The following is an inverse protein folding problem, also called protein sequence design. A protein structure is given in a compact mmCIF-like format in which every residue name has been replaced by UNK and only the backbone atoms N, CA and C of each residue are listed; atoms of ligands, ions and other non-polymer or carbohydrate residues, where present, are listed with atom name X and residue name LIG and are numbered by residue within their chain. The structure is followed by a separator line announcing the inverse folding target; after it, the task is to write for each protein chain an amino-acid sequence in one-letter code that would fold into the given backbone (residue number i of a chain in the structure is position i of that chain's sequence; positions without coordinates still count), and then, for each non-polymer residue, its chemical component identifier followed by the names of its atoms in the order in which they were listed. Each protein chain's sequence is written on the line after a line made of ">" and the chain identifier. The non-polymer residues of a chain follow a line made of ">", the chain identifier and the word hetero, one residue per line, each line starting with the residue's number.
data_IF_032090230554
#
_entry.id   IF_032090230554
#
_cell.length_a   1.000
_cell.length_b   1.000
_cell.length_c   1.000
_cell.angle_alpha   90.00
_cell.angle_beta   90.00
_cell.angle_gamma   90.00
#
_symmetry.space_group_name_H-M   'P 1'
#
loop_
_entity.id
_entity.type
_entity.pdbx_description
1 polymer ?
#
# COMPACT_ATOMS: atom_id res chain seq x y z
N UNK A 1 -5.62 -39.22 -36.91
CA UNK A 1 -5.53 -38.81 -35.12
C UNK A 1 -4.68 -37.51 -35.16
N UNK A 2 -5.04 -36.53 -35.26
CA UNK A 2 -3.72 -35.18 -35.47
C UNK A 2 -4.08 -34.94 -33.79
N UNK A 3 -3.34 -34.72 -32.64
CA UNK A 3 -3.92 -34.47 -31.33
C UNK A 3 -4.40 -32.90 -31.41
N UNK A 4 -5.41 -32.50 -30.55
CA UNK A 4 -5.91 -31.43 -30.00
C UNK A 4 -4.42 -30.71 -29.23
N UNK A 5 -3.45 -29.75 -29.46
CA UNK A 5 -2.75 -29.06 -28.76
C UNK A 5 -3.69 -28.69 -27.57
N UNK A 6 -3.34 -28.82 -26.18
CA UNK A 6 -4.12 -28.33 -25.51
C UNK A 6 -3.66 -26.71 -25.14
N UNK A 7 -4.32 -25.78 -25.64
CA UNK A 7 -3.97 -24.33 -24.89
C UNK A 7 -3.98 -24.71 -23.85
N UNK A 8 -2.67 -23.91 -22.97
CA UNK A 8 -2.50 -23.49 -21.53
C UNK A 8 -3.21 -22.15 -21.50
N UNK A 9 -3.49 -22.74 -20.39
CA UNK A 9 -4.50 -21.37 -19.52
C UNK A 9 -3.98 -20.28 -19.09
N UNK A 10 -2.65 -20.07 -19.68
CA UNK A 10 -1.60 -19.25 -19.41
C UNK A 10 -0.96 -18.58 -20.65
N UNK A 11 -1.84 -17.35 -21.19
CA UNK A 11 -1.64 -16.32 -22.05
C UNK A 11 -0.33 -15.15 -22.11
N UNK A 12 0.65 -15.61 -23.00
CA UNK A 12 1.88 -14.25 -22.95
C UNK A 12 1.09 -13.11 -22.73
N UNK A 13 1.07 -12.58 -22.71
CA UNK A 13 0.91 -10.64 -22.42
C UNK A 13 1.57 -11.14 -24.40
N UNK A 14 0.50 -10.42 -25.11
CA UNK A 14 0.16 -10.06 -26.44
C UNK A 14 1.05 -8.34 -26.89
N UNK A 15 1.12 -7.22 -25.79
CA UNK A 15 1.99 -6.36 -25.89
C UNK A 15 3.13 -6.26 -25.34
N UNK A 16 3.51 -5.23 -26.22
CA UNK A 16 5.11 -4.58 -25.31
C UNK A 16 5.20 -4.29 -24.06
N UNK A 17 3.73 -3.99 -23.65
CA UNK A 17 3.55 -3.28 -22.18
C UNK A 17 4.29 -4.46 -21.05
N UNK A 18 5.05 -3.99 -20.36
CA UNK A 18 5.61 -4.96 -19.12
C UNK A 18 3.98 -4.98 -18.22
N UNK A 19 4.33 -6.49 -18.06
CA UNK A 19 3.66 -7.02 -17.04
C UNK A 19 3.33 -6.40 -15.65
N UNK A 20 1.88 -6.71 -14.96
CA UNK A 20 1.95 -5.86 -13.69
C UNK A 20 0.59 -7.05 -13.29
N UNK A 21 1.12 -7.16 -11.87
CA UNK A 21 0.83 -8.07 -10.98
C UNK A 21 -0.44 -7.01 -10.44
N UNK A 22 -1.90 -7.27 -9.94
CA UNK A 22 -2.56 -6.60 -9.04
C UNK A 22 -3.42 -7.51 -8.17
N UNK A 23 -3.84 -7.02 -7.00
CA UNK A 23 -4.58 -7.64 -6.13
C UNK A 23 -5.50 -6.76 -5.35
N UNK A 24 -6.20 -7.17 -4.94
CA UNK A 24 -7.42 -6.66 -4.22
C UNK A 24 -8.37 -7.18 -2.92
N UNK A 25 -7.94 -6.66 -1.92
CA UNK A 25 -8.45 -6.94 -0.52
C UNK A 25 -9.79 -6.90 -0.23
N UNK A 26 -10.82 -7.23 0.00
CA UNK A 26 -12.04 -7.03 0.95
C UNK A 26 -12.27 -5.93 1.40
N UNK A 27 -13.26 -4.60 1.94
CA UNK A 27 -13.28 -3.62 2.57
C UNK A 27 -14.61 -4.20 2.99
N UNK A 28 -15.06 -4.04 4.57
CA UNK A 28 -16.32 -4.63 5.10
C UNK A 28 -17.25 -2.90 5.49
N UNK A 29 -18.20 -3.18 5.59
CA UNK A 29 -19.23 -1.80 5.59
C UNK A 29 -18.63 -1.10 6.64
N UNK A 30 -18.55 0.40 6.33
CA UNK A 30 -17.87 1.19 7.55
C UNK A 30 -16.69 1.20 8.02
N UNK A 31 -16.03 0.44 6.99
CA UNK A 31 -14.26 0.06 7.15
C UNK A 31 -13.64 1.14 6.86
N UNK A 32 -12.88 2.33 7.49
CA UNK A 32 -12.00 2.81 7.03
C UNK A 32 -10.57 2.65 7.32
N UNK A 33 -9.88 3.05 6.03
CA UNK A 33 -8.36 2.97 5.93
C UNK A 33 -7.64 4.31 5.85
N UNK A 34 -6.15 3.99 6.41
CA UNK A 34 -5.35 4.97 6.52
C UNK A 34 -3.53 4.62 5.97
N UNK A 35 -2.99 5.51 6.35
CA UNK A 35 -1.39 5.48 6.30
C UNK A 35 -1.03 6.21 5.09
N UNK A 36 -0.61 5.00 4.24
CA UNK A 36 0.53 5.24 3.12
C UNK A 36 1.63 6.45 3.01
N UNK A 37 2.46 6.42 4.47
CA UNK A 37 3.31 7.32 4.68
C UNK A 37 2.59 8.74 5.31
N UNK A 38 3.39 10.18 4.25
CA UNK A 38 3.17 11.25 5.12
C UNK A 38 2.08 12.06 3.76
N UNK A 39 0.86 11.32 3.76
CA UNK A 39 -0.19 12.26 2.68
C UNK A 39 -0.81 13.34 3.61
N UNK A 40 -0.97 14.20 2.63
CA UNK A 40 -1.93 15.79 3.37
C UNK A 40 -3.15 15.84 2.74
N UNK A 41 -3.42 14.43 1.39
CA UNK A 41 -4.85 14.34 1.50
C UNK A 41 -6.01 13.93 2.58
N UNK A 42 -7.13 14.14 2.89
CA UNK A 42 -8.26 13.53 3.98
C UNK A 42 -7.13 12.59 4.50
N UNK A 43 -7.42 12.29 5.60
CA UNK A 43 -6.95 11.77 6.64
C UNK A 43 -7.61 9.89 6.33
N UNK A 44 -8.80 9.98 6.19
CA UNK A 44 -9.45 8.52 5.78
C UNK A 44 -9.12 8.84 3.79
N UNK A 45 -8.66 7.46 3.51
CA UNK A 45 -8.43 7.46 2.13
C UNK A 45 -9.54 6.50 1.25
N UNK A 46 -10.83 5.69 2.04
CA UNK A 46 -11.73 5.84 1.03
C UNK A 46 -11.93 6.58 0.23
N UNK A 47 -12.11 5.71 -0.90
CA UNK A 47 -12.41 6.97 -2.34
C UNK A 47 -11.22 7.39 -3.01
N UNK A 48 -9.84 6.94 -2.53
CA UNK A 48 -8.60 7.73 -2.95
C UNK A 48 -8.15 6.86 -4.02
N UNK A 49 -7.33 7.27 -5.21
CA UNK A 49 -6.47 6.44 -5.47
C UNK A 49 -4.76 7.56 -5.05
N UNK A 50 -3.86 6.56 -4.48
CA UNK A 50 -2.58 7.06 -3.67
C UNK A 50 -1.24 5.76 -4.38
N UNK A 51 -0.66 6.78 -4.88
CA UNK A 51 0.80 6.76 -5.59
C UNK A 51 1.78 6.58 -4.44
N UNK A 52 2.54 5.52 -4.51
CA UNK A 52 3.53 5.33 -3.51
C UNK A 52 4.86 5.59 -4.45
N UNK A 53 5.37 6.90 -4.58
CA UNK A 53 6.40 7.36 -4.92
C UNK A 53 6.68 8.54 -4.48
N UNK A 54 7.89 8.99 -3.99
CA UNK A 54 8.29 10.33 -3.38
C UNK A 54 8.24 11.56 -4.61
N UNK A 55 7.98 12.62 -4.33
CA UNK A 55 7.75 13.77 -4.97
C UNK A 55 7.90 15.04 -4.47
N UNK A 56 8.58 15.80 -5.15
CA UNK A 56 8.80 17.10 -4.64
C UNK A 56 7.17 18.07 -4.85
N UNK A 57 6.50 18.23 -3.88
CA UNK A 57 5.21 18.61 -4.32
C UNK A 57 4.55 19.68 -3.58
N UNK A 58 5.65 19.61 -2.37
CA UNK A 58 4.54 20.88 -1.33
C UNK A 58 3.59 19.71 0.12
N UNK A 59 3.19 20.55 0.20
CA UNK A 59 2.00 20.28 1.33
C UNK A 59 0.36 20.32 1.15
N UNK A 60 0.26 20.70 0.39
CA UNK A 60 -0.79 21.30 -0.57
C UNK A 60 -1.45 20.91 -1.74
N UNK A 61 -0.71 19.33 -2.01
CA UNK A 61 -1.26 18.16 -3.65
C UNK A 61 -1.24 16.84 -2.83
N UNK A 62 -1.60 16.37 -3.84
CA UNK A 62 -1.30 14.49 -3.53
C UNK A 62 -0.09 13.67 -3.18
N UNK A 63 0.80 15.08 -3.95
CA UNK A 63 2.42 14.23 -4.26
C UNK A 63 3.27 14.24 -2.66
N UNK A 64 3.57 13.50 -2.06
CA UNK A 64 4.24 13.77 -0.91
C UNK A 64 6.20 13.05 -0.99
N UNK A 65 7.02 13.94 0.03
CA UNK A 65 8.03 13.08 0.51
C UNK A 65 8.33 11.69 0.86
N UNK A 66 7.14 11.58 1.69
CA UNK A 66 7.73 10.37 2.11
C UNK A 66 6.08 9.33 2.12
N UNK A 67 6.34 8.61 1.13
CA UNK A 67 5.39 7.29 0.60
C UNK A 67 5.86 5.96 1.22
N UNK A 68 4.94 5.60 2.19
CA UNK A 68 5.35 4.02 2.34
C UNK A 68 4.19 3.29 2.40
N UNK A 69 4.68 1.88 1.11
CA UNK A 69 3.24 0.94 0.81
C UNK A 69 3.13 0.07 1.79
N UNK A 70 2.48 0.95 3.17
CA UNK A 70 1.80 0.54 4.15
C UNK A 70 0.18 1.03 4.46
N UNK A 71 -0.49 0.44 4.85
CA UNK A 71 -1.98 0.88 5.15
C UNK A 71 -2.30 0.19 6.11
N UNK A 72 -3.25 0.81 7.10
CA UNK A 72 -4.12 0.26 8.34
C UNK A 72 -5.17 0.38 7.73
N UNK A 73 -6.40 -0.24 8.59
CA UNK A 73 -7.77 -0.65 8.86
C UNK A 73 -8.05 -0.21 9.99
N UNK A 74 -9.39 0.39 10.66
CA UNK A 74 -10.11 0.41 11.41
C UNK A 74 -10.74 -0.54 11.94
N UNK A 75 -10.13 -1.67 11.18
CA UNK A 75 -10.80 -3.08 12.09
C UNK A 75 -9.32 -3.49 12.35
N UNK A 76 -8.56 -3.19 12.93
CA UNK A 76 -6.71 -3.38 13.75
C UNK A 76 -6.63 -4.61 12.76
N UNK A 77 -6.05 -4.11 11.26
CA UNK A 77 -5.05 -4.80 10.80
C UNK A 77 -4.51 -3.95 9.95
N UNK A 78 -3.37 -4.13 9.29
CA UNK A 78 -2.44 -3.65 7.88
C UNK A 78 -2.00 -4.43 7.07
N UNK A 79 -1.88 -3.68 6.16
CA UNK A 79 -1.43 -4.61 4.88
C UNK A 79 0.45 -3.60 4.46
N UNK A 80 1.27 -4.08 4.46
CA UNK A 80 2.44 -3.73 3.63
C UNK A 80 2.70 -4.56 2.66
N UNK A 81 2.73 -3.78 1.52
CA UNK A 81 3.51 -4.31 -0.32
C UNK A 81 5.18 -4.85 0.13
N UNK A 82 5.74 -5.00 -0.39
CA UNK A 82 6.57 -5.47 -0.58
C UNK A 82 7.82 -4.86 -1.57
N UNK A 83 6.98 -4.19 -1.68
CA UNK A 83 8.06 -3.10 -3.23
C UNK A 83 8.11 -1.91 -3.04
N UNK A 84 9.50 -2.09 -3.08
CA UNK A 84 10.51 -0.60 -3.31
C UNK A 84 9.80 0.13 -4.38
N UNK A 85 9.67 -0.55 -5.69
CA UNK A 85 9.10 0.41 -6.96
C UNK A 85 7.71 1.25 -6.77
N UNK A 86 7.22 1.56 -7.99
CA UNK A 86 5.87 2.53 -7.66
C UNK A 86 5.07 1.30 -7.83
N UNK A 87 3.91 1.53 -6.87
CA UNK A 87 3.15 1.06 -5.96
C UNK A 87 1.71 2.06 -6.44
N UNK A 88 1.11 1.61 -6.87
CA UNK A 88 -0.60 2.24 -7.11
C UNK A 88 -1.41 1.63 -6.38
N UNK A 89 -2.03 2.43 -5.49
CA UNK A 89 -3.05 1.76 -4.61
C UNK A 89 -4.75 2.67 -4.99
N UNK A 90 -5.34 1.88 -5.08
CA UNK A 90 -7.23 2.48 -5.27
C UNK A 90 -7.93 1.82 -4.06
N UNK A 91 -8.26 2.97 -3.31
CA UNK A 91 -8.80 2.48 -1.69
C UNK A 91 -10.24 2.78 -1.92
N UNK A 92 -11.15 1.73 -2.66
CA UNK A 92 -12.51 2.12 -2.52
C UNK A 92 -13.23 3.20 -3.29
N UNK A 93 -11.67 3.64 -4.78
CA UNK A 93 -11.76 4.69 -5.13
C UNK A 93 -12.44 3.52 -7.03
N UNK A 94 -12.04 2.68 -7.29
CA UNK A 94 -12.47 1.79 -8.37
C UNK A 94 -13.03 0.74 -8.06
N UNK A 95 -13.18 0.14 -6.80
CA UNK A 95 -13.99 -1.12 -6.48
C UNK A 95 -14.16 -0.35 -5.33
N UNK A 96 -15.64 -0.33 -5.01
CA UNK A 96 -16.05 0.52 -3.37
C UNK A 96 -15.90 -0.26 -2.07
N UNK A 97 -15.88 -1.09 -2.76
CA UNK A 97 -15.78 -2.70 -1.41
C UNK A 97 -13.90 -2.96 -1.55
N UNK A 98 -12.91 -2.50 -1.84
CA UNK A 98 -12.15 -3.26 -1.99
C UNK A 98 -10.60 -2.27 -1.86
N UNK A 99 -9.79 -2.51 -1.19
CA UNK A 99 -8.21 -1.48 -1.22
C UNK A 99 -7.72 -2.49 -2.97
N UNK A 100 -7.89 -2.20 -3.87
CA UNK A 100 -6.44 -3.14 -5.25
C UNK A 100 -5.30 -2.30 -4.86
N UNK A 101 -4.19 -3.14 -4.78
CA UNK A 101 -2.80 -2.56 -5.56
C UNK A 101 -2.11 -2.96 -6.60
N UNK A 102 -1.72 -2.34 -7.66
CA UNK A 102 -0.76 -2.72 -8.69
C UNK A 102 0.39 -2.60 -8.79
N UNK A 103 1.43 -3.54 -9.15
CA UNK A 103 2.80 -3.53 -9.49
C UNK A 103 3.57 -3.81 -10.27
N UNK A 104 4.40 -3.24 -11.45
CA UNK A 104 5.01 -3.20 -12.37
C UNK A 104 5.84 -4.96 -11.93
N UNK A 105 5.78 -6.10 -13.16
CA UNK A 105 6.36 -7.16 -12.79
C UNK A 105 5.66 -8.19 -12.96
N UNK A 106 6.04 -9.31 -12.58
CA UNK A 106 5.88 -10.63 -12.68
C UNK A 106 5.30 -11.42 -11.20
N UNK A 107 5.83 -10.77 -10.37
CA UNK A 107 5.76 -11.29 -8.94
C UNK A 107 5.48 -10.08 -8.06
N UNK A 108 4.56 -10.14 -6.87
CA UNK A 108 3.94 -9.49 -5.91
C UNK A 108 3.65 -10.25 -4.54
N UNK A 109 4.44 -9.44 -3.79
CA UNK A 109 4.90 -10.32 -2.20
C UNK A 109 4.34 -9.07 -1.03
N UNK A 110 3.41 -9.36 -0.62
CA UNK A 110 2.25 -8.66 0.51
C UNK A 110 2.44 -9.62 1.87
N UNK A 111 2.37 -8.38 3.17
CA UNK A 111 1.86 -8.63 4.61
C UNK A 111 0.81 -8.38 5.01
N UNK A 112 0.10 -9.41 5.10
CA UNK A 112 -0.83 -8.87 6.73
C UNK A 112 -0.73 -9.19 7.69
N UNK A 113 -0.84 -7.78 8.64
CA UNK A 113 -0.69 -7.93 10.21
C UNK A 113 -1.77 -7.62 10.64
N UNK A 114 -2.37 -8.42 12.16
CA UNK A 114 -3.68 -8.31 12.75
C UNK A 114 -2.82 -8.08 13.81
N UNK A 115 -3.64 -7.31 14.53
CA UNK A 115 -3.95 -6.65 16.07
C UNK A 115 -5.08 -6.61 16.90
N UNK A 116 -5.07 -6.61 18.16
CA UNK A 116 -6.30 -6.51 18.78
C UNK A 116 -6.60 -4.79 18.97
N UNK A 117 -5.47 -3.93 18.58
CA UNK A 117 -5.53 -2.41 18.44
C UNK A 117 -4.91 -1.97 17.16
N UNK A 118 -5.52 -1.17 16.54
CA UNK A 118 -4.01 -0.13 15.74
C UNK A 118 -2.45 -0.62 15.90
N UNK A 119 -2.47 -0.22 17.33
CA UNK A 119 -1.49 0.01 18.15
C UNK A 119 -0.61 -1.00 17.75
N UNK A 120 -0.81 -2.22 18.08
CA UNK A 120 -0.53 -3.55 18.04
C UNK A 120 -0.02 -4.20 16.54
N UNK A 121 -0.56 -3.54 15.68
CA UNK A 121 -0.40 -3.70 14.09
C UNK A 121 1.00 -2.71 13.44
N UNK A 122 0.57 -1.74 13.89
CA UNK A 122 2.26 -0.70 14.04
C UNK A 122 3.40 -1.10 14.77
N UNK A 123 3.02 -2.42 16.32
CA UNK A 123 4.07 -3.40 16.42
C UNK A 123 4.90 -4.01 16.10
N UNK A 124 3.68 -5.08 15.38
CA UNK A 124 4.07 -5.53 14.16
C UNK A 124 4.89 -5.26 13.38
N UNK A 125 4.03 -4.45 12.67
CA UNK A 125 5.17 -3.53 11.28
C UNK A 125 6.84 -2.69 11.42
N UNK A 126 6.60 -2.22 12.53
CA UNK A 126 8.03 -1.91 12.85
C UNK A 126 9.22 -2.92 13.44
N UNK A 127 7.92 -3.80 14.14
CA UNK A 127 9.35 -4.81 14.51
C UNK A 127 10.07 -5.84 13.32
N UNK A 128 8.88 -5.94 11.96
CA UNK A 128 9.26 -6.30 10.57
C UNK A 128 10.47 -5.06 9.88
N UNK A 129 9.96 -3.76 9.65
CA UNK A 129 10.54 -3.09 9.47
C UNK A 129 11.58 -1.78 9.85
N UNK A 130 11.81 -1.86 11.50
CA UNK A 130 12.77 -1.13 12.11
C UNK A 130 11.73 -0.75 13.33
N UNK A 131 12.59 -0.57 14.60
CA UNK A 131 12.05 0.27 15.39
C UNK A 131 12.40 1.42 15.44
N UNK A 132 11.21 2.29 15.86
CA UNK A 132 12.31 4.28 15.33
C UNK A 132 13.20 4.27 17.28
N UNK A 133 14.24 5.13 16.66
CA UNK A 133 15.32 5.11 17.74
C UNK A 133 14.46 6.35 18.79
N UNK A 134 15.32 6.37 20.03
CA UNK A 134 14.63 7.47 20.67
C UNK A 134 15.23 8.29 20.89
N UNK A 135 15.34 9.31 20.18
CA UNK A 135 16.22 10.83 20.07
C UNK A 135 16.56 11.34 21.55
N UNK A 136 17.61 12.00 21.43
CA UNK A 136 18.29 12.67 22.55
C UNK A 136 17.24 13.37 23.22
N UNK A 137 17.08 13.90 24.38
CA UNK A 137 16.13 14.90 25.10
C UNK A 137 16.50 16.22 24.62
N UNK A 138 17.10 16.86 24.51
CA UNK A 138 17.65 18.14 23.84
C UNK A 138 16.72 18.42 22.52
N UNK A 139 16.50 17.30 21.26
CA UNK A 139 16.36 17.65 20.17
C UNK A 139 14.12 17.57 20.39
N UNK A 140 14.32 17.60 21.56
CA UNK A 140 12.47 17.94 22.18
C UNK A 140 12.23 19.96 22.35
N UNK A 141 13.42 19.96 22.26
CA UNK A 141 13.15 21.96 22.32
C UNK A 141 13.21 22.39 21.47
N UNK A 142 12.83 23.86 21.65
CA UNK A 142 12.73 24.93 19.83
C UNK A 142 13.80 24.80 19.56
N UNK A 143 13.26 24.96 17.94
CA UNK A 143 14.44 24.90 17.19
C UNK A 143 14.18 26.53 16.72
N UNK A 144 15.13 27.40 16.38
CA UNK A 144 14.99 28.65 16.00
C UNK A 144 16.00 28.81 14.51
#
# INVERSE_FOLDING_TARGET
>A
MEGTKAERFYAHASTDEPARIREMLNISVGENIYGFGEKFSTFVKNGQTVEVWNNDGGTCSEQTYKSIPFYVSSRNYGVFVNHPENVTFEVASETVSKVAFSVQGERMEYFVMGGKTIADVLGVYTTLTGKPALPPAYTFGLWL
#
